data_IF_901421412855
#
_entry.id   IF_901421412855
#
_cell.length_a   1.000
_cell.length_b   1.000
_cell.length_c   1.000
_cell.angle_alpha   90.00
_cell.angle_beta   90.00
_cell.angle_gamma   90.00
#
_symmetry.space_group_name_H-M   'P 1'
#
loop_
_entity.id
_entity.type
_entity.pdbx_description
1 polymer ?
#
# COMPACT_ATOMS: atom_id res chain seq x y z
N UNK A 1 -23.72 -5.55 -31.54
CA UNK A 1 -24.03 -6.33 -30.59
C UNK A 1 -26.12 -6.46 -30.39
N UNK A 2 -26.64 -7.55 -30.93
CA UNK A 2 -28.16 -7.54 -30.86
C UNK A 2 -28.45 -7.35 -29.72
N UNK A 3 -27.78 -7.35 -28.74
CA UNK A 3 -28.73 -6.84 -26.79
C UNK A 3 -27.50 -5.66 -26.66
N UNK A 4 -28.16 -4.66 -25.43
CA UNK A 4 -27.67 -3.65 -25.25
C UNK A 4 -27.66 -3.44 -23.89
N UNK A 5 -26.95 -2.59 -22.91
CA UNK A 5 -26.83 -2.08 -21.47
C UNK A 5 -28.53 -2.40 -21.18
N UNK A 6 -28.66 -2.42 -20.23
CA UNK A 6 -30.30 -2.01 -19.36
C UNK A 6 -31.19 -3.22 -19.82
N UNK A 7 -30.73 -4.01 -21.16
CA UNK A 7 -31.97 -4.85 -21.71
C UNK A 7 -32.11 -6.15 -20.29
N UNK A 8 -32.85 -6.55 -19.65
CA UNK A 8 -33.66 -7.10 -18.85
C UNK A 8 -34.29 -8.64 -19.67
N UNK A 9 -34.32 -9.20 -21.05
CA UNK A 9 -35.28 -9.98 -21.52
C UNK A 9 -35.12 -11.68 -20.97
N UNK A 10 -33.63 -11.06 -20.65
CA UNK A 10 -32.94 -12.97 -20.34
C UNK A 10 -32.45 -12.99 -18.93
N UNK A 11 -32.96 -12.15 -18.19
CA UNK A 11 -32.92 -12.30 -16.93
C UNK A 11 -32.63 -13.21 -15.70
N UNK A 12 -34.25 -13.91 -15.98
CA UNK A 12 -34.22 -14.97 -15.84
C UNK A 12 -33.63 -16.12 -15.91
N UNK A 13 -33.47 -16.12 -17.36
CA UNK A 13 -32.15 -16.97 -17.80
C UNK A 13 -31.26 -17.25 -17.30
N UNK A 14 -30.59 -15.98 -17.53
CA UNK A 14 -29.35 -16.05 -16.99
C UNK A 14 -29.25 -15.92 -15.27
N UNK A 15 -29.83 -15.52 -14.37
CA UNK A 15 -29.97 -15.73 -12.89
C UNK A 15 -30.08 -17.31 -12.81
N UNK A 16 -30.84 -18.28 -13.20
CA UNK A 16 -30.80 -20.11 -13.45
C UNK A 16 -29.53 -20.29 -13.63
N UNK A 17 -28.82 -19.68 -14.46
CA UNK A 17 -27.02 -20.16 -15.20
C UNK A 17 -26.07 -19.86 -13.81
N UNK A 18 -26.81 -18.66 -13.20
CA UNK A 18 -25.88 -18.25 -12.17
C UNK A 18 -25.90 -19.15 -10.79
N UNK A 19 -26.36 -20.53 -10.90
CA UNK A 19 -26.80 -21.29 -9.88
C UNK A 19 -26.45 -22.50 -10.46
N UNK A 20 -26.18 -22.81 -11.62
CA UNK A 20 -25.26 -24.08 -12.18
C UNK A 20 -24.56 -24.41 -11.42
N UNK A 21 -24.21 -26.13 -11.91
CA UNK A 21 -23.40 -26.93 -11.14
C UNK A 21 -21.96 -26.64 -11.31
N UNK A 22 -21.79 -26.08 -12.58
CA UNK A 22 -20.30 -25.82 -13.41
C UNK A 22 -19.47 -24.77 -12.90
N UNK A 23 -18.58 -24.58 -12.38
CA UNK A 23 -18.00 -22.83 -12.00
C UNK A 23 -17.99 -22.20 -13.50
N UNK A 24 -17.61 -22.46 -14.42
CA UNK A 24 -17.17 -22.14 -15.52
C UNK A 24 -18.43 -21.56 -16.23
N UNK A 25 -19.96 -22.14 -16.49
CA UNK A 25 -21.13 -21.67 -16.63
C UNK A 25 -22.02 -20.41 -15.34
N UNK A 26 -21.29 -20.56 -14.27
CA UNK A 26 -21.77 -19.73 -12.98
C UNK A 26 -20.82 -18.73 -13.56
N UNK A 27 -19.60 -18.54 -14.01
CA UNK A 27 -18.50 -17.38 -14.44
C UNK A 27 -19.18 -16.58 -15.53
N UNK A 28 -19.56 -17.49 -16.33
CA UNK A 28 -19.88 -17.05 -17.80
C UNK A 28 -21.14 -15.86 -17.79
N UNK A 29 -22.10 -16.71 -17.01
CA UNK A 29 -23.15 -15.95 -16.36
C UNK A 29 -23.40 -14.83 -15.61
N UNK A 30 -22.78 -14.78 -14.47
CA UNK A 30 -21.94 -13.40 -14.07
C UNK A 30 -21.87 -12.44 -14.58
N UNK A 31 -20.98 -12.76 -15.99
CA UNK A 31 -19.81 -11.66 -16.84
C UNK A 31 -20.95 -11.00 -18.09
N UNK A 32 -22.05 -12.01 -18.42
CA UNK A 32 -23.28 -11.71 -18.86
C UNK A 32 -23.97 -10.72 -18.18
N UNK A 33 -24.67 -11.12 -17.51
CA UNK A 33 -24.96 -10.06 -16.14
C UNK A 33 -24.32 -8.65 -16.03
N UNK A 34 -23.09 -8.86 -16.13
CA UNK A 34 -22.28 -7.47 -15.71
C UNK A 34 -22.15 -7.04 -17.46
N UNK A 35 -22.45 -7.71 -17.97
CA UNK A 35 -22.47 -7.09 -19.73
C UNK A 35 -24.27 -6.24 -19.70
N UNK A 36 -24.82 -6.54 -19.55
CA UNK A 36 -26.06 -6.33 -19.88
C UNK A 36 -26.68 -5.71 -18.84
N UNK A 37 -26.08 -5.55 -17.63
CA UNK A 37 -26.37 -4.47 -16.91
C UNK A 37 -27.90 -4.35 -16.32
N UNK A 38 -28.71 -4.79 -15.74
CA UNK A 38 -29.94 -4.88 -15.51
C UNK A 38 -30.14 -4.25 -14.30
N UNK A 39 -31.38 -3.47 -13.97
CA UNK A 39 -31.43 -3.33 -12.37
C UNK A 39 -30.95 -4.19 -11.58
N UNK A 40 -30.20 -4.31 -10.88
CA UNK A 40 -29.65 -4.97 -9.67
C UNK A 40 -28.80 -6.10 -10.00
N UNK A 41 -28.52 -6.15 -11.05
CA UNK A 41 -27.72 -7.08 -11.65
C UNK A 41 -26.56 -7.29 -10.93
N UNK A 42 -25.57 -6.24 -9.89
CA UNK A 42 -24.50 -6.76 -9.51
C UNK A 42 -24.66 -7.47 -8.04
N UNK A 43 -25.88 -6.98 -7.60
CA UNK A 43 -26.37 -7.56 -6.27
C UNK A 43 -26.30 -8.74 -6.81
N UNK A 44 -26.95 -9.65 -7.75
CA UNK A 44 -27.37 -11.12 -7.92
C UNK A 44 -26.08 -11.44 -8.06
N UNK A 45 -25.22 -10.72 -8.95
CA UNK A 45 -23.80 -11.35 -9.08
C UNK A 45 -23.17 -11.46 -7.79
N UNK A 46 -23.16 -10.41 -6.66
CA UNK A 46 -22.51 -10.71 -5.40
C UNK A 46 -23.01 -12.23 -4.93
N UNK A 47 -24.38 -12.35 -4.40
CA UNK A 47 -24.90 -13.22 -4.26
C UNK A 47 -24.28 -14.54 -4.24
N UNK A 48 -24.52 -14.69 -5.67
CA UNK A 48 -23.74 -15.90 -6.70
C UNK A 48 -22.55 -16.16 -6.37
N UNK A 49 -21.48 -15.09 -6.25
CA UNK A 49 -19.89 -15.35 -6.11
C UNK A 49 -19.80 -15.64 -4.90
N UNK A 50 -20.65 -15.19 -3.51
CA UNK A 50 -20.47 -15.55 -2.05
C UNK A 50 -21.11 -16.76 -1.55
N UNK A 51 -22.04 -16.97 -2.53
CA UNK A 51 -22.92 -18.51 -2.14
C UNK A 51 -22.14 -19.69 -2.53
N UNK A 52 -21.21 -19.26 -3.81
CA UNK A 52 -20.14 -20.23 -4.64
C UNK A 52 -18.95 -20.86 -3.77
N UNK A 53 -19.36 -22.08 -3.50
CA UNK A 53 -17.66 -22.58 -2.83
C UNK A 53 -16.73 -22.83 -3.75
N UNK A 54 -17.28 -22.71 -5.01
CA UNK A 54 -15.50 -22.71 -5.91
C UNK A 54 -14.86 -21.52 -5.83
N UNK A 55 -13.46 -21.98 -5.94
CA UNK A 55 -12.51 -21.06 -5.73
C UNK A 55 -12.56 -20.33 -6.97
N UNK A 56 -12.37 -20.39 -8.12
CA UNK A 56 -12.66 -20.16 -9.71
C UNK A 56 -13.37 -18.62 -9.66
N UNK A 57 -15.11 -19.21 -8.95
CA UNK A 57 -16.33 -18.26 -8.98
C UNK A 57 -16.09 -17.07 -7.86
N UNK A 58 -15.41 -17.49 -6.83
CA UNK A 58 -15.42 -16.30 -5.85
C UNK A 58 -13.73 -15.42 -6.24
N UNK A 59 -12.79 -16.11 -7.21
CA UNK A 59 -11.87 -15.21 -7.51
C UNK A 59 -12.42 -14.71 -8.71
N UNK A 60 -12.56 -14.74 -9.56
CA UNK A 60 -13.30 -14.11 -10.93
C UNK A 60 -14.88 -13.36 -11.12
N UNK A 61 -15.27 -13.82 -10.32
CA UNK A 61 -16.76 -13.21 -9.49
C UNK A 61 -16.46 -12.10 -8.96
N UNK A 62 -15.25 -11.44 -7.58
CA UNK A 62 -14.64 -10.61 -7.26
C UNK A 62 -14.28 -9.70 -8.81
N UNK A 63 -13.17 -10.05 -9.48
CA UNK A 63 -13.13 -9.42 -10.78
C UNK A 63 -14.10 -9.06 -11.10
N UNK A 64 -15.44 -9.94 -11.69
CA UNK A 64 -16.82 -9.14 -12.02
C UNK A 64 -17.38 -8.40 -11.57
N UNK A 65 -17.37 -7.83 -10.10
CA UNK A 65 -17.87 -7.20 -9.22
C UNK A 65 -17.10 -5.55 -9.69
N UNK A 66 -16.01 -5.36 -10.54
CA UNK A 66 -15.13 -4.51 -10.54
C UNK A 66 -16.13 -3.43 -11.66
N UNK A 67 -16.02 -2.32 -11.27
CA UNK A 67 -16.39 -1.82 -12.49
C UNK A 67 -15.84 -1.37 -13.70
N UNK A 68 -16.02 -0.96 -14.53
CA UNK A 68 -15.57 -0.81 -16.22
C UNK A 68 -14.59 -0.23 -15.92
N UNK A 69 -12.88 -0.26 -16.31
CA UNK A 69 -11.91 0.38 -16.29
C UNK A 69 -11.20 0.72 -14.78
N UNK A 70 -11.20 -0.62 -13.86
CA UNK A 70 -10.46 -0.75 -13.24
C UNK A 70 -9.56 -1.56 -13.40
N UNK A 71 -7.97 -1.08 -13.84
CA UNK A 71 -6.93 -1.90 -13.48
C UNK A 71 -5.79 -0.71 -13.10
N UNK A 72 -5.30 -1.36 -12.22
CA UNK A 72 -4.71 -0.39 -11.02
C UNK A 72 -5.70 0.05 -10.15
N UNK A 73 -5.83 0.57 -8.80
CA UNK A 73 -6.47 1.90 -7.98
C UNK A 73 -6.62 2.84 -9.20
N UNK A 74 -7.57 3.20 -10.20
CA UNK A 74 -7.35 4.57 -10.46
C UNK A 74 -6.50 5.61 -9.46
N UNK A 75 -5.71 6.41 -10.42
CA UNK A 75 -4.98 6.94 -9.81
C UNK A 75 -5.77 8.20 -10.14
N UNK A 76 -6.44 9.47 -8.74
CA UNK A 76 -7.07 10.09 -8.50
C UNK A 76 -6.04 11.42 -10.18
N UNK A 77 -6.82 12.42 -10.51
CA UNK A 77 -6.63 13.25 -11.15
C UNK A 77 -5.17 14.06 -10.58
N UNK A 78 -5.03 13.92 -9.44
CA UNK A 78 -4.22 14.74 -8.22
C UNK A 78 -3.05 13.71 -8.74
N UNK A 79 -2.71 12.21 -8.26
CA UNK A 79 -2.29 11.76 -8.31
C UNK A 79 -1.61 11.53 -10.01
N UNK A 80 -2.61 11.43 -10.96
CA UNK A 80 -1.86 11.26 -12.17
C UNK A 80 -1.42 12.37 -12.53
N UNK A 81 -1.32 14.07 -12.23
CA UNK A 81 -0.45 15.36 -12.61
C UNK A 81 0.60 15.09 -11.61
N UNK A 82 0.62 14.48 -10.29
CA UNK A 82 1.66 14.20 -10.05
C UNK A 82 2.72 13.48 -10.26
N UNK A 83 2.03 11.92 -10.65
CA UNK A 83 2.97 11.06 -11.38
C UNK A 83 3.58 11.71 -12.82
N UNK A 84 3.14 12.17 -13.55
CA UNK A 84 3.40 13.05 -14.86
C UNK A 84 4.84 13.98 -14.17
N UNK A 85 4.40 14.67 -13.13
CA UNK A 85 5.41 15.90 -13.28
C UNK A 85 6.50 15.09 -12.71
N UNK A 86 6.17 14.11 -11.80
CA UNK A 86 7.36 13.30 -10.94
C UNK A 86 8.22 12.23 -12.19
N UNK A 87 7.64 11.94 -13.15
CA UNK A 87 8.38 11.32 -14.23
C UNK A 87 9.15 12.16 -14.97
N UNK A 88 8.74 13.31 -15.40
CA UNK A 88 9.49 14.24 -16.28
C UNK A 88 11.10 14.90 -15.30
N UNK A 89 10.24 15.03 -13.70
CA UNK A 89 11.93 15.03 -13.07
C UNK A 89 12.72 14.34 -12.86
N UNK A 90 12.11 13.12 -12.99
CA UNK A 90 13.30 11.68 -12.50
C UNK A 90 13.95 11.58 -14.15
N UNK A 91 13.20 11.32 -15.47
CA UNK A 91 13.63 10.88 -16.61
C UNK A 91 14.71 12.28 -16.90
N UNK A 92 15.00 13.70 -16.50
CA UNK A 92 15.71 14.75 -16.51
C UNK A 92 16.86 14.92 -16.00
N UNK A 93 16.83 14.71 -14.49
CA UNK A 93 17.56 14.40 -13.47
C UNK A 93 18.13 13.74 -12.57
N UNK A 94 17.12 12.48 -12.55
CA UNK A 94 17.77 11.58 -11.46
C UNK A 94 18.15 10.53 -12.59
N UNK A 95 17.37 10.19 -13.53
CA UNK A 95 17.68 8.82 -14.80
C UNK A 95 19.30 8.73 -14.93
N UNK A 96 20.06 9.77 -15.10
CA UNK A 96 21.66 10.19 -14.95
C UNK A 96 22.59 9.54 -14.29
N UNK A 97 21.35 9.38 -13.37
CA UNK A 97 22.82 8.45 -12.15
C UNK A 97 22.12 7.08 -11.81
N UNK A 98 20.98 7.41 -11.55
CA UNK A 98 19.96 6.13 -11.47
C UNK A 98 19.25 4.62 -12.43
N UNK A 99 19.75 5.80 -13.82
CA UNK A 99 19.67 4.92 -15.12
C UNK A 99 17.99 5.02 -15.25
N UNK A 100 17.67 4.76 -16.54
CA UNK A 100 15.86 4.39 -16.88
C UNK A 100 15.31 4.00 -15.97
N UNK A 101 15.90 2.71 -16.02
CA UNK A 101 14.99 1.45 -15.01
C UNK A 101 15.61 1.51 -13.22
N UNK A 102 15.71 2.75 -13.38
CA UNK A 102 16.07 2.97 -11.64
C UNK A 102 16.77 2.04 -10.84
N UNK A 103 17.83 1.22 -11.85
CA UNK A 103 18.87 -0.10 -10.89
C UNK A 103 19.87 0.44 -11.01
N UNK A 104 20.84 1.95 -11.07
CA UNK A 104 21.73 2.16 -11.02
C UNK A 104 22.47 2.23 -12.39
N UNK A 105 23.55 2.85 -12.41
CA UNK A 105 24.13 3.46 -13.73
C UNK A 105 26.06 2.34 -13.37
N UNK A 106 26.36 1.88 -14.11
CA UNK A 106 27.53 1.41 -14.07
C UNK A 106 28.91 2.68 -14.63
N UNK A 107 30.03 3.35 -13.53
CA UNK A 107 31.14 4.16 -13.95
C UNK A 107 31.61 3.42 -15.36
N UNK A 108 31.71 4.53 -16.38
CA UNK A 108 32.54 4.36 -17.63
C UNK A 108 34.09 3.94 -17.26
N UNK A 109 34.41 2.49 -17.41
CA UNK A 109 35.76 2.14 -16.74
C UNK A 109 36.60 1.94 -16.33
N UNK A 110 35.24 1.78 -14.79
CA UNK A 110 34.98 0.81 -13.50
C UNK A 110 34.45 -0.18 -13.72
N UNK A 111 34.82 -1.66 -14.02
CA UNK A 111 34.24 -2.69 -13.97
C UNK A 111 33.47 -3.21 -12.46
N UNK A 112 31.86 -3.06 -12.49
CA UNK A 112 31.34 -3.49 -11.55
C UNK A 112 31.33 -2.33 -10.52
N UNK A 113 31.64 -1.21 -10.65
CA UNK A 113 31.55 0.26 -9.56
C UNK A 113 30.21 1.17 -10.62
N UNK A 114 29.49 1.07 -9.72
CA UNK A 114 28.17 2.09 -9.51
C UNK A 114 28.18 3.37 -9.40
N UNK A 115 27.80 4.11 -9.91
CA UNK A 115 27.28 5.93 -9.66
C UNK A 115 26.31 5.97 -8.52
N UNK A 116 25.23 4.94 -8.71
CA UNK A 116 24.35 5.19 -7.53
C UNK A 116 23.88 4.27 -7.80
N UNK A 117 23.04 3.79 -6.41
CA UNK A 117 22.02 2.72 -6.18
C UNK A 117 21.27 2.27 -6.87
N UNK A 118 20.36 1.09 -6.77
CA UNK A 118 19.26 0.89 -7.59
C UNK A 118 17.66 1.52 -6.43
N UNK A 119 17.02 1.79 -7.28
CA UNK A 119 15.69 2.74 -6.28
C UNK A 119 14.27 1.58 -6.46
N UNK A 120 14.94 1.07 -7.17
CA UNK A 120 13.75 -0.38 -7.26
C UNK A 120 14.11 -1.72 -6.76
N UNK A 121 12.99 -1.42 -6.12
CA UNK A 121 13.16 -2.69 -4.26
C UNK A 121 13.48 -2.22 -3.32
N UNK A 122 14.60 -0.91 -3.44
CA UNK A 122 14.94 0.01 -2.58
C UNK A 122 14.42 -0.20 -1.10
N UNK A 123 14.67 -0.98 0.39
CA UNK A 123 14.18 -0.75 1.43
C UNK A 123 13.81 0.95 1.68
N UNK A 124 14.95 2.16 1.82
CA UNK A 124 14.57 3.37 1.85
C UNK A 124 13.55 3.97 1.48
N UNK A 125 13.02 3.47 -0.18
CA UNK A 125 12.37 3.86 -0.76
C UNK A 125 10.93 3.12 -0.49
N UNK A 126 10.67 1.82 -0.44
CA UNK A 126 9.62 0.89 -0.17
C UNK A 126 9.34 0.74 1.01
N UNK A 127 9.98 1.43 2.38
CA UNK A 127 9.68 1.58 3.52
C UNK A 127 8.77 2.90 3.85
N UNK A 128 9.51 3.14 5.01
CA UNK A 128 8.35 4.93 5.66
C UNK A 128 8.76 6.09 4.36
N UNK A 129 7.67 6.44 4.49
CA UNK A 129 7.71 7.89 3.25
C UNK A 129 9.06 8.87 3.69
N UNK A 130 9.38 8.90 5.10
CA UNK A 130 10.37 9.57 5.53
C UNK A 130 11.90 9.75 4.91
N UNK A 131 12.06 8.15 4.51
CA UNK A 131 13.41 7.92 4.28
C UNK A 131 13.71 8.46 3.22
N UNK A 132 12.61 8.13 1.68
CA UNK A 132 13.61 8.64 0.50
C UNK A 132 13.28 10.67 0.58
N UNK A 133 12.55 10.92 2.08
CA UNK A 133 12.41 12.67 2.00
C UNK A 133 13.48 12.92 2.55
N UNK A 134 14.28 12.29 3.54
CA UNK A 134 15.33 13.28 4.48
C UNK A 134 16.56 12.91 3.13
N UNK A 135 16.59 11.77 2.15
CA UNK A 135 17.32 11.60 1.42
C UNK A 135 17.54 12.63 -0.07
N UNK A 136 16.24 13.22 0.18
CA UNK A 136 16.37 14.18 -1.02
C UNK A 136 16.41 15.43 -0.26
N UNK A 137 16.41 15.61 0.75
CA UNK A 137 16.54 16.90 1.52
C UNK A 137 17.98 17.26 2.12
N UNK A 138 18.77 16.40 2.20
CA UNK A 138 19.72 15.87 3.02
C UNK A 138 21.12 15.50 2.30
N UNK A 139 20.71 14.32 1.31
CA UNK A 139 21.63 13.39 0.43
C UNK A 139 22.08 12.65 1.52
N UNK A 140 22.41 11.28 0.71
CA UNK A 140 23.14 10.47 1.20
C UNK A 140 24.41 9.44 1.06
N UNK A 141 25.38 9.21 1.65
CA UNK A 141 26.81 9.08 1.59
C UNK A 141 27.02 7.89 1.95
N UNK A 142 27.94 7.47 1.61
CA UNK A 142 28.75 6.11 2.10
C UNK A 142 27.92 5.06 1.42
N UNK A 143 28.39 3.68 2.40
CA UNK A 143 28.05 2.44 1.97
C UNK A 143 26.93 2.09 2.24
N UNK A 144 25.79 1.80 1.74
CA UNK A 144 24.46 1.14 1.57
C UNK A 144 24.20 -0.02 0.95
N UNK A 145 23.53 -0.79 2.73
CA UNK A 145 23.98 -1.98 2.43
C UNK A 145 25.22 -2.82 2.19
N UNK A 146 25.71 -2.38 2.69
CA UNK A 146 27.61 -3.11 2.71
C UNK A 146 28.00 -2.69 1.25
N UNK A 147 27.11 -2.20 0.26
CA UNK A 147 28.20 -1.73 -0.85
C UNK A 147 28.09 -0.37 -1.32
N UNK A 148 29.59 0.16 -2.01
CA UNK A 148 30.17 1.60 -2.29
C UNK A 148 29.09 1.76 -3.32
N UNK A 149 29.37 2.80 -3.69
CA UNK A 149 28.95 3.75 -4.87
C UNK A 149 29.88 4.77 -4.74
N UNK A 150 30.14 4.88 -6.06
CA UNK A 150 31.19 6.25 -6.37
C UNK A 150 30.75 7.68 -6.07
N UNK A 151 29.29 7.65 -6.26
CA UNK A 151 28.55 8.95 -6.29
C UNK A 151 27.79 9.23 -4.76
N UNK A 152 28.00 10.79 -4.47
CA UNK A 152 27.77 10.87 -3.69
C UNK A 152 25.65 11.74 -4.03
N UNK A 153 24.70 11.18 -2.97
CA UNK A 153 23.57 11.59 -3.32
C UNK A 153 23.02 12.78 -3.00
N UNK A 154 23.13 13.48 -3.96
CA UNK A 154 23.04 14.84 -3.54
C UNK A 154 21.75 15.83 -3.13
N UNK A 155 22.17 16.51 -2.24
CA UNK A 155 20.49 17.17 -1.55
C UNK A 155 19.88 18.08 -2.88
N UNK A 156 18.74 17.61 -2.87
CA UNK A 156 17.68 18.52 -3.74
C UNK A 156 16.81 19.36 -2.59
N UNK A 157 17.19 19.92 -1.41
CA UNK A 157 16.55 21.01 -0.82
C UNK A 157 16.11 21.90 -1.27
N UNK A 158 17.10 22.34 -2.45
CA UNK A 158 16.54 23.90 -2.95
C UNK A 158 15.17 23.61 -4.35
N UNK A 159 14.70 22.50 -4.34
CA UNK A 159 13.39 22.42 -4.80
C UNK A 159 12.22 22.29 -3.70
N UNK A 160 11.28 23.23 -4.15
CA UNK A 160 9.93 23.31 -3.54
C UNK A 160 9.45 21.58 -3.10
N UNK A 161 8.26 21.91 -2.09
CA UNK A 161 7.88 20.64 -1.45
C UNK A 161 6.95 20.00 -2.39
N UNK A 162 6.43 20.52 -3.54
CA UNK A 162 5.27 19.79 -4.57
C UNK A 162 6.67 19.12 -5.57
N UNK A 163 7.75 19.47 -5.90
CA UNK A 163 8.74 18.96 -6.79
C UNK A 163 9.68 17.72 -5.82
N UNK A 164 9.94 17.59 -4.56
CA UNK A 164 10.11 16.62 -3.72
C UNK A 164 9.03 15.86 -4.10
N UNK A 165 7.51 15.72 -3.49
CA UNK A 165 6.60 14.92 -3.05
C UNK A 165 6.31 14.08 -4.51
N UNK A 166 6.33 14.99 -5.76
CA UNK A 166 6.27 14.79 -7.36
C UNK A 166 7.19 13.57 -7.55
N UNK A 167 8.65 13.44 -7.26
CA UNK A 167 9.93 12.57 -8.07
C UNK A 167 9.71 11.60 -7.28
N UNK A 168 9.74 11.63 -5.75
CA UNK A 168 9.73 10.62 -4.82
C UNK A 168 8.18 9.94 -5.05
N UNK A 169 6.87 10.39 -5.04
CA UNK A 169 5.54 9.72 -5.23
C UNK A 169 5.77 8.86 -6.63
N UNK A 170 6.44 9.23 -7.99
CA UNK A 170 6.28 8.59 -9.21
C UNK A 170 7.82 7.33 -8.99
N UNK A 171 9.08 7.63 -8.14
CA UNK A 171 9.64 6.51 -7.70
C UNK A 171 9.49 5.41 -6.88
N UNK A 172 8.04 6.18 -6.05
CA UNK A 172 7.54 4.98 -4.79
C UNK A 172 6.81 4.55 -5.84
N UNK A 173 6.13 4.52 -6.69
CA UNK A 173 4.96 3.47 -7.25
C UNK A 173 5.33 3.40 -8.63
N UNK A 174 6.78 3.01 -9.33
CA UNK A 174 7.80 2.81 -10.17
C UNK A 174 8.01 2.10 -10.62
N UNK A 175 9.06 1.16 -11.61
CA UNK A 175 9.94 0.16 -11.53
C UNK A 175 10.06 -0.64 -10.36
N UNK A 176 8.38 -1.25 -9.86
CA UNK A 176 8.33 -2.08 -9.40
C UNK A 176 8.31 -1.83 -7.82
N UNK A 177 8.52 -1.12 -7.62
CA UNK A 177 7.85 -0.16 -6.55
C UNK A 177 6.60 -0.26 -6.34
N UNK A 178 6.12 -0.20 -4.68
CA UNK A 178 4.60 -0.23 -4.20
C UNK A 178 4.77 0.48 -3.09
N UNK A 179 4.51 1.96 -3.11
CA UNK A 179 4.45 2.16 -1.58
C UNK A 179 3.59 3.49 -1.88
N UNK A 180 3.14 4.22 -0.83
CA UNK A 180 2.18 4.98 -0.64
C UNK A 180 2.75 6.97 -1.58
N UNK A 181 2.19 7.40 -2.15
CA UNK A 181 2.33 8.52 -2.26
C UNK A 181 2.47 9.32 -1.27
N UNK A 182 3.54 10.77 -1.59
CA UNK A 182 4.15 11.51 -0.88
C UNK A 182 3.31 12.82 -1.03
N UNK A 183 2.93 13.18 0.08
CA UNK A 183 2.22 14.79 -0.10
C UNK A 183 3.22 15.83 0.35
N UNK A 184 2.94 16.91 -0.30
CA UNK A 184 3.83 18.02 0.02
C UNK A 184 4.36 18.89 1.19
N UNK A 185 3.07 18.26 2.64
CA UNK A 185 3.11 18.61 3.57
C UNK A 185 3.79 17.85 4.54
N UNK A 186 4.04 16.35 3.83
CA UNK A 186 4.73 15.48 4.64
C UNK A 186 6.46 15.75 4.13
N UNK A 187 6.84 16.56 3.20
CA UNK A 187 8.25 17.21 2.60
C UNK A 187 8.03 18.53 3.29
N UNK A 188 7.19 18.87 4.02
CA UNK A 188 7.34 20.60 4.37
C UNK A 188 7.78 20.05 6.17
N UNK A 189 7.34 19.35 6.66
CA UNK A 189 7.21 18.63 7.61
C UNK A 189 8.79 18.23 8.01
N UNK A 190 9.47 17.08 7.32
CA UNK A 190 10.59 16.63 7.13
C UNK A 190 11.67 17.64 7.14
N UNK A 191 10.99 18.54 6.49
CA UNK A 191 12.70 19.98 6.74
C UNK A 191 12.45 20.73 7.84
N UNK A 192 11.55 21.16 8.18
CA UNK A 192 11.61 21.51 9.65
C UNK A 192 12.40 20.48 10.67
N UNK A 193 11.86 18.88 10.53
CA UNK A 193 12.90 18.52 11.08
C UNK A 193 14.15 17.92 10.90
N UNK A 194 14.62 18.43 9.14
CA UNK A 194 15.93 18.05 9.10
C UNK A 194 16.74 19.59 9.34
N UNK A 195 15.72 20.67 9.57
CA UNK A 195 16.63 22.11 9.26
C UNK A 195 17.97 21.99 9.83
N UNK A 196 18.30 21.41 10.83
CA UNK A 196 19.48 21.83 11.20
C UNK A 196 20.90 20.89 10.83
N UNK A 197 20.42 19.67 10.31
CA UNK A 197 21.25 19.46 9.66
C UNK A 197 22.25 19.57 8.24
N UNK A 198 23.33 19.69 7.90
CA UNK A 198 24.23 20.29 7.05
C UNK A 198 25.04 19.29 6.05
N UNK A 199 25.08 17.54 7.01
CA UNK A 199 26.05 16.95 6.27
C UNK A 199 24.76 15.90 5.57
N UNK A 200 25.35 15.22 4.63
CA UNK A 200 24.97 13.76 4.18
C UNK A 200 24.16 12.95 5.24
N UNK A 201 23.36 12.10 4.68
CA UNK A 201 23.10 10.92 6.26
C UNK A 201 24.26 9.89 5.48
N UNK A 202 24.46 8.69 6.47
CA UNK A 202 24.96 7.47 6.38
C UNK A 202 23.78 6.88 5.85
N UNK A 203 24.02 5.48 5.65
CA UNK A 203 22.82 4.80 5.77
C UNK A 203 22.51 4.48 6.70
N UNK A 204 23.67 3.53 8.01
CA UNK A 204 23.23 3.32 9.02
C UNK A 204 22.56 4.76 9.81
N UNK A 205 22.60 5.78 9.66
CA UNK A 205 22.50 7.21 10.69
C UNK A 205 20.63 6.99 10.27
N UNK A 206 20.21 7.30 8.93
CA UNK A 206 19.11 7.72 8.57
C UNK A 206 18.22 6.33 9.13
N UNK A 207 19.06 4.66 8.42
CA UNK A 207 18.09 3.90 9.28
C UNK A 207 18.08 3.70 10.43
N UNK A 208 18.79 4.42 11.63
CA UNK A 208 18.55 4.58 12.67
C UNK A 208 17.53 5.53 13.36
N UNK A 209 17.02 6.60 12.17
CA UNK A 209 16.06 7.28 12.37
C UNK A 209 14.55 7.19 11.76
N UNK A 210 14.75 5.80 10.73
CA UNK A 210 13.06 5.48 10.39
C UNK A 210 12.71 4.47 11.79
N UNK A 211 11.12 4.42 11.28
CA UNK A 211 10.39 3.64 11.83
C UNK A 211 10.61 2.15 11.51
N UNK A 212 11.21 0.76 12.81
CA UNK A 212 11.19 -0.17 12.44
C UNK A 212 10.46 -1.20 11.88
N UNK A 213 10.46 -1.84 11.04
CA UNK A 213 8.91 -3.34 10.79
C UNK A 213 9.93 -3.94 11.81
N UNK A 214 8.26 -4.53 12.43
CA UNK A 214 8.39 -5.46 13.39
C UNK A 214 8.04 -6.59 12.52
N UNK A 215 9.15 -7.47 12.64
CA UNK A 215 9.17 -8.77 12.01
C UNK A 215 7.51 -9.62 12.15
N UNK A 216 6.98 -9.98 10.89
CA UNK A 216 5.78 -11.22 10.78
C UNK A 216 6.12 -12.19 11.42
N UNK A 217 6.87 -12.66 12.19
CA UNK A 217 6.93 -13.71 12.41
C UNK A 217 6.23 -13.72 13.88
N UNK A 218 6.76 -12.30 14.58
CA UNK A 218 6.71 -11.86 16.12
C UNK A 218 4.51 -11.58 16.11
N UNK A 219 4.26 -11.92 15.03
CA UNK A 219 2.78 -10.92 14.75
C UNK A 219 1.51 -12.23 14.92
N UNK A 220 0.46 -12.75 15.51
CA UNK A 220 -0.63 -13.18 15.59
C UNK A 220 -1.89 -12.27 14.94
N UNK A 221 -2.60 -12.88 14.00
CA UNK A 221 -4.04 -11.86 13.47
C UNK A 221 -4.75 -13.04 13.27
N UNK A 222 -6.17 -11.76 13.75
CA UNK A 222 -7.37 -12.37 13.57
C UNK A 222 -8.38 -11.26 13.01
N UNK A 223 -9.43 -11.57 12.47
CA UNK A 223 -10.69 -10.92 11.93
C UNK A 223 -11.93 -11.32 12.40
N UNK A 224 -12.88 -9.79 12.16
CA UNK A 224 -14.19 -9.91 12.34
C UNK A 224 -14.74 -10.97 11.18
N UNK A 225 -14.21 -10.88 9.92
CA UNK A 225 -15.06 -11.78 8.71
C UNK A 225 -13.71 -12.83 8.09
N UNK A 226 -13.96 -13.87 7.97
CA UNK A 226 -13.16 -14.89 7.42
C UNK A 226 -12.19 -14.58 8.09
N UNK A 227 -11.81 -14.99 9.47
CA UNK A 227 -10.93 -15.20 10.33
C UNK A 227 -10.00 -16.36 9.87
N UNK A 228 -10.22 -17.19 9.43
CA UNK A 228 -9.49 -18.59 8.82
C UNK A 228 -8.54 -17.89 7.57
N UNK A 229 -8.61 -16.66 7.19
CA UNK A 229 -7.77 -16.38 6.12
C UNK A 229 -6.88 -15.12 6.69
N UNK A 230 -6.52 -15.11 8.08
CA UNK A 230 -6.45 -13.23 8.85
C UNK A 230 -4.56 -13.92 8.71
N UNK A 231 -4.15 -14.75 8.72
CA UNK A 231 -2.41 -15.25 8.32
C UNK A 231 -2.22 -15.01 7.04
N UNK A 232 -2.94 -14.64 6.01
CA UNK A 232 -2.49 -14.68 4.89
C UNK A 232 -2.14 -13.35 4.72
N UNK A 233 -2.29 -12.45 5.48
CA UNK A 233 -2.16 -10.72 5.03
C UNK A 233 -0.54 -10.96 6.36
N UNK A 234 0.07 -11.75 6.38
CA UNK A 234 1.37 -11.78 6.76
C UNK A 234 2.79 -12.70 6.76
N UNK A 235 1.90 -13.57 5.75
CA UNK A 235 2.52 -14.45 5.04
C UNK A 235 3.68 -14.56 4.20
N UNK A 236 4.37 -13.05 3.47
CA UNK A 236 5.16 -13.09 2.68
C UNK A 236 4.89 -12.92 1.58
N UNK A 237 4.06 -13.03 0.77
CA UNK A 237 3.73 -13.32 -0.45
C UNK A 237 2.42 -12.68 -0.87
N UNK A 238 2.89 -11.68 -1.51
CA UNK A 238 1.96 -10.80 -2.36
C UNK A 238 0.91 -11.53 -3.24
N UNK A 239 1.10 -12.95 -3.60
CA UNK A 239 0.18 -13.46 -4.62
C UNK A 239 -0.93 -14.49 -3.18
N UNK A 240 -0.55 -14.58 -2.11
CA UNK A 240 -1.79 -14.27 -0.91
C UNK A 240 -2.20 -13.05 -0.33
N UNK A 241 -3.71 -13.35 0.14
CA UNK A 241 -4.41 -12.25 0.66
C UNK A 241 -5.78 -12.54 1.66
N UNK A 242 -5.41 -12.19 3.18
CA UNK A 242 -6.70 -11.86 3.35
C UNK A 242 -7.99 -11.06 2.94
N UNK A 243 -8.76 -11.82 3.18
CA UNK A 243 -10.16 -11.25 2.04
C UNK A 243 -11.69 -11.26 2.86
N UNK A 244 -12.31 -10.19 3.74
CA UNK A 244 -13.22 -10.43 3.98
C UNK A 244 -14.24 -11.60 3.62
N UNK A 245 -14.86 -11.94 2.65
CA UNK A 245 -15.32 -12.96 1.78
C UNK A 245 -16.86 -12.24 1.67
N UNK A 246 -17.31 -11.33 2.30
CA UNK A 246 -18.08 -10.17 2.44
C UNK A 246 -18.04 -8.74 2.27
N UNK A 247 -19.25 -8.25 1.23
CA UNK A 247 -19.02 -7.18 1.30
C UNK A 247 -18.29 -6.33 2.21
N UNK A 248 -17.64 -5.33 2.10
CA UNK A 248 -17.41 -4.39 2.43
C UNK A 248 -18.56 -3.53 4.10
N UNK A 249 -18.78 -3.60 4.88
CA UNK A 249 -19.59 -2.77 6.18
C UNK A 249 -18.70 -2.51 7.10
N UNK A 250 -19.68 -1.09 7.60
CA UNK A 250 -19.12 -0.11 8.50
C UNK A 250 -18.73 -1.46 10.36
N UNK A 251 -17.65 -1.13 10.47
CA UNK A 251 -17.07 -1.76 11.97
C UNK A 251 -16.60 -2.96 11.77
N UNK A 252 -16.64 -3.63 10.46
CA UNK A 252 -15.03 -4.87 10.28
C UNK A 252 -14.02 -4.88 10.71
N UNK A 253 -13.12 -5.18 11.29
CA UNK A 253 -12.03 -5.41 11.95
C UNK A 253 -11.27 -6.45 11.73
N UNK A 254 -10.11 -5.74 11.32
CA UNK A 254 -8.57 -6.70 11.45
C UNK A 254 -7.60 -6.55 12.59
N UNK A 255 -7.41 -7.32 13.24
CA UNK A 255 -6.42 -7.63 14.78
C UNK A 255 -5.04 -7.54 14.68
N UNK A 256 -4.15 -7.25 14.99
CA UNK A 256 -2.55 -8.01 14.97
C UNK A 256 -2.42 -7.97 16.95
N UNK A 257 -2.09 -8.81 17.38
CA UNK A 257 -1.24 -9.75 18.63
C UNK A 257 0.19 -9.36 18.08
N UNK A 258 1.33 -8.34 18.95
CA UNK A 258 2.66 -8.39 19.17
C UNK A 258 3.11 -10.01 20.61
N UNK A 259 3.84 -10.56 20.41
CA UNK A 259 4.62 -11.31 21.35
C UNK A 259 4.81 -10.49 22.90
N UNK A 260 5.12 -9.16 22.84
CA UNK A 260 5.23 -8.43 24.17
C UNK A 260 4.77 -6.90 23.58
N UNK A 261 4.31 -6.63 24.63
CA UNK A 261 4.20 -4.49 24.89
C UNK A 261 5.00 -4.29 24.25
N UNK A 262 4.89 -4.13 22.75
CA UNK A 262 5.94 -2.82 22.51
C UNK A 262 5.48 -1.60 21.83
N UNK A 263 6.38 0.16 21.58
CA UNK A 263 6.15 0.89 21.33
C UNK A 263 6.28 0.79 19.88
N UNK A 264 4.85 1.30 19.19
CA UNK A 264 4.58 1.35 17.89
C UNK A 264 3.89 2.51 17.53
N UNK A 265 4.47 2.82 16.13
CA UNK A 265 4.62 4.06 15.31
C UNK A 265 3.18 4.29 13.89
N UNK A 266 3.02 3.32 13.65
CA UNK A 266 1.84 2.98 12.36
C UNK A 266 2.22 1.79 12.34
N UNK A 267 0.94 1.41 11.44
CA UNK A 267 0.77 0.17 10.12
C UNK A 267 0.63 0.20 8.81
N UNK A 268 1.35 -0.44 7.81
CA UNK A 268 0.67 -0.21 6.86
C UNK A 268 0.15 -1.71 6.16
N UNK A 269 -0.97 -1.31 5.40
CA UNK A 269 -1.67 -2.26 4.47
C UNK A 269 -1.38 -2.10 2.88
N UNK A 270 -1.14 -3.45 2.54
CA UNK A 270 -1.05 -3.14 1.30
C UNK A 270 -2.06 -3.98 0.15
N UNK A 271 -2.84 -3.45 -0.70
CA UNK A 271 -3.66 -4.06 -0.71
C UNK A 271 -3.82 -3.90 -2.73
N UNK A 272 -2.53 -3.66 -3.45
CA UNK A 272 -2.07 -3.67 -4.60
C UNK A 272 -2.59 -4.25 -5.64
N UNK A 273 -2.55 -5.88 -5.69
CA UNK A 273 -3.39 -6.95 -6.12
C UNK A 273 -4.55 -6.73 -5.90
N UNK A 274 -5.35 -6.21 -5.25
CA UNK A 274 -6.85 -5.98 -4.64
C UNK A 274 -7.17 -4.65 -4.58
N UNK A 275 -7.13 -3.88 -5.53
CA UNK A 275 -6.64 -2.23 -5.59
C UNK A 275 -7.90 -1.63 -5.55
N UNK A 276 -9.27 -2.37 -5.16
CA UNK A 276 -10.47 -1.98 -4.57
C UNK A 276 -11.10 -2.59 -3.30
N UNK A 277 -9.97 -3.23 -2.89
CA UNK A 277 -10.70 -3.45 -1.88
C UNK A 277 -9.79 -3.15 -0.27
N UNK A 278 -9.27 -2.22 -0.63
CA UNK A 278 -8.61 -1.10 0.22
C UNK A 278 -10.01 -0.36 1.25
N UNK A 279 -9.59 -0.08 2.46
CA UNK A 279 -10.45 0.07 3.68
C UNK A 279 -11.25 1.72 3.25
N UNK A 280 -12.58 2.06 3.12
CA UNK A 280 -13.03 2.93 2.87
C UNK A 280 -13.10 4.47 3.57
N UNK A 281 -12.55 4.05 4.83
CA UNK A 281 -12.20 4.67 6.03
C UNK A 281 -11.84 4.14 7.12
N UNK A 282 -10.90 4.01 7.89
CA UNK A 282 -9.93 3.17 9.04
C UNK A 282 -10.29 4.18 10.43
N UNK A 283 -10.29 3.48 11.48
CA UNK A 283 -9.79 4.06 13.09
C UNK A 283 -9.02 2.71 13.38
N UNK A 284 -7.71 3.40 13.53
CA UNK A 284 -6.63 2.23 14.50
C UNK A 284 -6.74 2.89 15.77
N UNK A 285 -7.28 1.83 16.72
CA UNK A 285 -6.73 1.89 18.63
C UNK A 285 -5.97 0.46 18.41
N UNK A 286 -5.58 0.51 20.02
CA UNK A 286 -4.43 -0.01 20.52
C UNK A 286 -4.78 -0.39 21.83
N UNK A 287 -4.25 -1.69 22.35
CA UNK A 287 -4.49 -2.12 23.71
C UNK A 287 -3.19 -2.85 24.55
N UNK A 288 -2.87 -2.88 25.55
CA UNK A 288 -1.63 -3.51 26.24
C UNK A 288 -2.32 -5.14 26.89
N UNK A 289 -3.49 -4.86 26.92
CA UNK A 289 -4.25 -6.35 27.78
C UNK A 289 -5.52 -6.97 26.96
N UNK A 290 -5.26 -6.38 25.02
CA UNK A 290 -6.67 -6.96 24.61
C UNK A 290 -8.41 -6.78 25.13
N UNK A 291 -8.44 -6.17 26.04
CA UNK A 291 -9.70 -6.21 26.62
C UNK A 291 -10.35 -4.31 26.71
N UNK A 292 -8.94 -3.91 27.31
CA UNK A 292 -9.03 -2.14 27.82
C UNK A 292 -8.77 -1.75 25.95
N UNK A 293 -9.44 -0.80 25.40
CA UNK A 293 -9.17 -0.36 23.87
C UNK A 293 -8.91 1.55 24.22
N UNK A 294 -7.78 1.87 23.92
CA UNK A 294 -7.89 3.71 23.43
C UNK A 294 -8.48 4.33 22.68
N UNK A 295 -8.68 5.22 23.01
CA UNK A 295 -9.36 6.23 21.65
C UNK A 295 -8.90 6.06 20.14
N UNK A 296 -9.27 6.02 19.18
CA UNK A 296 -8.71 5.94 18.13
C UNK A 296 -7.18 6.62 18.06
N UNK A 297 -6.52 5.83 17.40
CA UNK A 297 -4.93 6.61 17.85
C UNK A 297 -4.76 7.46 16.55
N UNK A 298 -5.54 6.89 15.36
CA UNK A 298 -5.45 7.40 14.18
C UNK A 298 -7.00 6.71 13.27
N UNK A 299 -7.12 8.52 12.61
CA UNK A 299 -8.43 8.09 11.85
C UNK A 299 -7.85 8.60 10.40
N UNK A 300 -8.14 8.17 9.21
CA UNK A 300 -8.21 8.15 7.84
C UNK A 300 -9.41 7.69 7.29
N UNK A 301 -9.03 8.71 5.60
CA UNK A 301 -10.20 7.99 5.08
C UNK A 301 -9.38 7.29 3.84
N UNK A 302 -9.94 7.20 2.81
CA UNK A 302 -9.46 6.27 1.12
C UNK A 302 -8.16 7.07 1.03
N UNK A 303 -6.91 6.25 0.95
CA UNK A 303 -5.37 7.24 0.50
C UNK A 303 -4.74 6.05 -0.90
N UNK A 304 -5.79 5.36 -1.31
CA UNK A 304 -5.30 4.44 -2.09
C UNK A 304 -5.02 2.46 -2.41
N UNK A 305 -4.25 1.78 -3.15
CA UNK A 305 -4.30 0.76 -2.56
C UNK A 305 -2.83 0.48 -1.51
N UNK A 306 -2.22 1.20 -1.16
CA UNK A 306 -1.30 0.94 0.00
C UNK A 306 -1.86 2.04 0.78
N UNK A 307 -2.34 1.49 2.40
CA UNK A 307 -2.78 2.49 3.63
C UNK A 307 -1.67 2.64 4.53
N UNK A 308 -0.77 3.46 4.38
CA UNK A 308 -0.17 3.70 5.77
C UNK A 308 -0.65 4.83 6.42
N UNK A 309 -0.86 3.94 7.75
CA UNK A 309 -1.12 5.00 9.04
C UNK A 309 -0.08 4.96 10.30
N UNK A 310 0.05 6.05 10.44
CA UNK A 310 1.06 6.91 11.04
C UNK A 310 0.31 7.42 12.23
N UNK A 311 1.10 7.53 13.75
CA UNK A 311 0.43 7.80 14.90
C UNK A 311 1.47 8.18 15.84
N UNK A 312 1.23 8.78 16.88
CA UNK A 312 2.25 9.40 18.00
C UNK A 312 3.09 7.75 18.53
N UNK A 313 4.15 7.59 19.20
CA UNK A 313 3.95 6.35 19.26
C UNK A 313 3.55 6.19 20.87
N UNK A 314 3.04 4.86 20.46
CA UNK A 314 2.53 4.38 22.19
C UNK A 314 3.17 2.76 22.36
N UNK A 315 2.84 2.24 23.49
CA UNK A 315 3.09 0.97 24.03
C UNK A 315 1.79 0.40 23.72
N UNK A 316 2.01 -1.02 22.66
CA UNK A 316 1.05 -1.76 22.58
C UNK A 316 1.01 -3.28 22.58
N UNK A 317 0.50 -4.29 22.52
CA UNK A 317 0.52 -5.51 22.40
C UNK A 317 -0.68 -6.08 21.45
N UNK A 318 -2.30 -5.33 21.13
CA UNK A 318 -2.74 -5.52 20.53
C UNK A 318 -2.93 -4.22 19.90
N UNK A 319 -2.98 -4.53 17.94
CA UNK A 319 -3.38 -3.30 17.52
C UNK A 319 -4.77 -3.89 16.65
N UNK A 320 -6.07 -2.87 16.66
CA UNK A 320 -7.09 -3.39 16.17
C UNK A 320 -7.55 -2.07 15.06
N UNK A 321 -7.68 -2.19 13.65
CA UNK A 321 -7.74 -1.57 12.43
C UNK A 321 -8.80 -1.94 12.21
N UNK A 322 -10.44 -0.58 12.34
CA UNK A 322 -11.66 -1.03 12.37
C UNK A 322 -11.85 -0.50 10.77
N UNK A 323 -12.47 -0.64 9.62
CA UNK A 323 -13.07 -0.02 8.99
C UNK A 323 -14.21 0.55 9.36
N UNK A 324 -14.40 1.62 8.42
CA UNK A 324 -15.65 2.39 8.63
C UNK A 324 -16.79 2.91 7.53
N UNK A 325 -16.36 2.52 6.24
CA UNK A 325 -17.17 2.55 5.36
C UNK A 325 -17.81 1.98 4.54
N UNK A 326 -18.69 1.93 3.25
CA UNK A 326 -19.66 0.65 3.12
C UNK A 326 -19.05 0.72 1.63
N UNK A 327 -19.23 -0.59 0.72
CA UNK A 327 -18.51 -0.36 -0.17
C UNK A 327 -19.65 -1.85 -0.55
N UNK A 328 -20.85 -1.74 -1.34
CA UNK A 328 -21.12 -2.69 -2.19
C UNK A 328 -20.71 -2.88 -3.51
N UNK A 329 -20.49 -4.00 -3.54
CA UNK A 329 -19.53 -4.97 -4.82
C UNK A 329 -18.08 -4.77 -4.12
N UNK A 330 -17.88 -4.43 -3.60
CA UNK A 330 -15.74 -5.03 -3.25
C UNK A 330 -15.77 -5.61 -1.43
N UNK A 331 -14.68 -6.21 -1.68
CA UNK A 331 -14.78 -6.90 -0.24
C UNK A 331 -13.54 -6.07 0.31
N UNK A 332 -13.13 -6.08 1.55
CA UNK A 332 -11.68 -5.82 2.10
C UNK A 332 -10.97 -7.08 2.19
N UNK A 333 -9.37 -6.63 1.67
CA UNK A 333 -8.50 -7.78 1.46
C UNK A 333 -7.47 -6.78 2.06
N UNK A 334 -5.84 -7.43 1.82
CA UNK A 334 -5.16 -7.43 2.85
C UNK A 334 -3.95 -8.47 2.13
N UNK A 335 -3.33 -7.96 0.89
CA UNK A 335 -2.24 -9.04 1.09
C UNK A 335 -1.24 -9.13 1.67
N UNK A 336 -0.51 -7.49 1.92
CA UNK A 336 0.28 -7.73 3.16
C UNK A 336 0.03 -6.97 4.24
N UNK A 337 0.52 -6.97 5.29
CA UNK A 337 0.72 -6.30 6.57
C UNK A 337 2.15 -5.97 7.20
N UNK A 338 2.05 -4.60 8.11
CA UNK A 338 3.86 -4.53 8.29
C UNK A 338 3.12 -3.38 9.80
N UNK A 339 3.86 -4.14 11.07
CA UNK A 339 3.81 -3.28 11.53
C UNK A 339 4.99 -2.44 12.26
N UNK A 340 4.84 -1.24 12.54
CA UNK A 340 5.75 -0.13 12.43
C UNK A 340 6.50 0.49 14.12
N UNK A 341 7.65 0.07 14.71
CA UNK A 341 7.72 0.36 15.97
C UNK A 341 8.81 1.81 15.98
N UNK A 342 8.83 2.12 17.32
CA UNK A 342 10.22 3.30 17.76
C UNK A 342 11.60 2.88 16.47
N UNK A 343 11.92 4.02 15.82
CA UNK A 343 13.49 4.08 15.65
C UNK A 343 13.95 3.92 16.54
N UNK A 344 15.27 3.33 16.16
CA UNK A 344 16.45 3.46 17.29
C UNK A 344 16.58 4.55 18.06
N UNK A 345 16.60 5.40 16.99
CA UNK A 345 16.83 7.25 17.71
C UNK A 345 16.26 8.09 16.98
N UNK A 346 16.14 8.90 17.85
CA UNK A 346 15.13 10.15 17.52
C UNK A 346 16.36 11.52 16.60
N UNK A 347 16.43 12.21 16.12
CA UNK A 347 16.60 13.40 15.30
C UNK A 347 17.60 14.53 16.01
N UNK A 348 17.31 14.51 17.49
CA UNK A 348 17.94 15.35 18.37
C UNK A 348 18.77 14.30 19.21
N UNK A 349 19.13 12.72 19.19
CA UNK A 349 20.15 12.43 19.81
C UNK A 349 21.13 12.00 18.81
N UNK A 350 21.14 12.46 17.60
CA UNK A 350 22.34 12.53 15.82
C UNK A 350 22.95 13.31 15.81
N UNK A 351 22.58 14.79 16.68
CA UNK A 351 23.53 15.91 16.70
C UNK A 351 24.56 16.19 17.10
N UNK A 352 25.24 15.28 18.45
CA UNK A 352 26.61 14.95 19.24
C UNK A 352 26.78 14.02 19.08
#
# INVERSE_FOLDING_TARGET
SLFRAGDASFRTDIEKLMTDPSPEVVIQACMTAKYLAWPEHMKKVSETVLASKAKGVKEIGAYLMLAPGQQRAELSDRERVLMKKGEEIYSTLCASCHGDTARGVEVAGLKGAMLAPPLSGSKTINGSPKGGIYVLLKGLQGEIEGKKYEGLMIPMASNDDEWIAAVLSYVRNSFGNRGTFISPAEVAQARKETEGRANPWTYAELQALLPKVIPNSRLKVSASANNGAADKAIDGSADSRYTSEKFMEPGMWFQIELDAVTPVTGVILDTNNSVNDYPRGYEVSISTDGTNWSAPVAKGDRKGPVTDVQFPSAPARFIRITQLGKADGNFWSIHELQVLGDAEKSLSKLEH
#
